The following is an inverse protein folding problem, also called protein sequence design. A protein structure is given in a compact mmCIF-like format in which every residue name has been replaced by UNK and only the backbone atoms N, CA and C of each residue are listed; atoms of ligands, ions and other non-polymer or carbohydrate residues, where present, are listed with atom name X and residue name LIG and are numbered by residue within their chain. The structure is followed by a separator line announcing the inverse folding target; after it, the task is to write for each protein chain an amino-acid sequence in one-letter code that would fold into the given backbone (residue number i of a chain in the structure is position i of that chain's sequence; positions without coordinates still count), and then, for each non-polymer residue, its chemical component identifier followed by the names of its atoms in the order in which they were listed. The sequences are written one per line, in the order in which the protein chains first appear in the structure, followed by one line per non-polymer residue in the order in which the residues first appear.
data_IF_458448403574
#
_entry.id   IF_458448403574
#
_cell.length_a   1.000
_cell.length_b   1.000
_cell.length_c   1.000
_cell.angle_alpha   90.00
_cell.angle_beta   90.00
_cell.angle_gamma   90.00
#
_symmetry.space_group_name_H-M   'P 1'
#
loop_
_entity.id
_entity.type
_entity.pdbx_description
1 polymer ?
#
# COMPACT_ATOMS: atom_id res chain seq x y z
N UNK A 1 19.46 7.93 28.14
CA UNK A 1 17.81 7.85 27.30
C UNK A 1 17.66 7.22 26.15
N UNK A 2 17.68 5.81 26.07
CA UNK A 2 16.95 5.97 24.51
C UNK A 2 15.61 6.38 24.38
N UNK A 3 15.58 7.41 23.43
CA UNK A 3 14.03 7.50 22.92
C UNK A 3 13.60 5.99 22.26
N UNK A 4 12.45 6.30 23.13
CA UNK A 4 11.62 4.72 22.39
C UNK A 4 11.73 4.98 20.43
N UNK A 5 11.30 4.11 19.84
CA UNK A 5 11.16 4.45 18.44
C UNK A 5 9.75 5.14 17.88
N UNK A 6 9.57 5.39 18.90
CA UNK A 6 7.79 5.82 18.53
C UNK A 6 8.34 7.27 18.57
N UNK A 7 8.97 8.17 19.85
CA UNK A 7 9.15 9.24 19.94
C UNK A 7 10.63 9.79 18.88
N UNK A 8 11.49 8.86 18.25
CA UNK A 8 12.19 9.34 17.04
C UNK A 8 11.50 9.44 15.79
N UNK A 9 10.28 8.65 15.22
CA UNK A 9 9.27 8.38 14.39
C UNK A 9 8.75 10.01 14.65
N UNK A 10 8.06 10.31 15.72
CA UNK A 10 7.23 11.49 15.69
C UNK A 10 8.29 12.82 15.86
N UNK A 11 9.62 12.90 15.96
CA UNK A 11 10.29 13.91 15.85
C UNK A 11 10.68 14.08 14.07
N UNK A 12 10.91 12.84 13.68
CA UNK A 12 11.05 13.16 12.33
C UNK A 12 9.90 13.12 11.39
N UNK A 13 8.59 12.66 11.73
CA UNK A 13 7.16 13.36 10.61
C UNK A 13 7.09 15.33 11.16
N UNK A 14 8.06 15.36 12.71
CA UNK A 14 7.63 17.09 13.04
C UNK A 14 8.80 17.52 11.56
N UNK A 15 9.41 17.05 11.26
CA UNK A 15 11.03 17.53 11.37
C UNK A 15 10.37 17.41 9.37
N UNK A 16 10.43 16.60 8.87
CA UNK A 16 9.48 16.14 7.53
C UNK A 16 7.81 16.42 7.03
N UNK A 17 7.04 16.76 7.53
CA UNK A 17 5.52 17.00 7.07
C UNK A 17 5.21 16.48 6.28
N UNK A 18 6.05 16.98 4.49
CA UNK A 18 5.52 16.52 3.29
C UNK A 18 5.90 14.91 2.99
N UNK A 19 7.34 14.69 3.58
CA UNK A 19 7.61 13.14 3.17
C UNK A 19 6.39 12.67 3.87
N UNK A 20 6.24 12.77 5.14
CA UNK A 20 5.14 11.69 6.10
C UNK A 20 3.95 11.86 5.74
N UNK A 21 3.44 12.94 5.23
CA UNK A 21 1.75 12.91 4.12
C UNK A 21 2.14 12.16 3.16
N UNK A 22 3.25 12.28 2.12
CA UNK A 22 3.34 11.33 1.05
C UNK A 22 3.58 9.96 1.15
N UNK A 23 3.93 9.24 2.16
CA UNK A 23 4.30 8.01 2.75
C UNK A 23 2.76 7.60 3.48
N UNK A 24 2.18 8.45 4.36
CA UNK A 24 0.59 7.66 4.20
C UNK A 24 -0.29 7.42 3.06
N UNK A 25 -0.72 8.90 2.15
CA UNK A 25 -0.89 8.62 0.96
C UNK A 25 -0.98 7.70 0.01
N UNK A 26 0.40 6.83 -0.10
CA UNK A 26 1.33 6.18 -0.62
C UNK A 26 0.98 4.96 -0.16
N UNK A 27 1.18 4.66 1.05
CA UNK A 27 0.20 3.31 1.80
C UNK A 27 -1.58 3.47 1.88
N UNK A 28 -1.80 4.33 2.07
CA UNK A 28 -3.43 4.63 1.71
C UNK A 28 -3.96 4.28 0.49
N UNK A 29 -2.94 4.58 -0.56
CA UNK A 29 -3.45 4.13 -1.79
C UNK A 29 -2.95 2.75 -2.03
N UNK A 30 -2.70 2.16 -1.41
CA UNK A 30 -1.83 0.70 -1.81
C UNK A 30 -2.76 0.30 -0.75
N UNK A 31 -3.43 0.25 0.23
CA UNK A 31 -4.25 -0.41 1.26
C UNK A 31 -5.70 -0.76 0.48
N UNK A 32 -5.90 0.57 -0.13
CA UNK A 32 -7.63 0.64 -1.06
C UNK A 32 -7.41 0.09 -2.35
N UNK A 33 -5.98 -0.13 -2.94
CA UNK A 33 -6.36 -1.40 -3.85
C UNK A 33 -6.42 -3.40 -3.60
N UNK A 34 -5.59 -3.29 -2.52
CA UNK A 34 -5.47 -4.21 -1.95
C UNK A 34 -7.20 -4.91 -1.08
N UNK A 35 -7.61 -3.99 -0.85
CA UNK A 35 -9.20 -3.92 -0.24
C UNK A 35 -9.84 -4.55 -1.93
N UNK A 36 -9.56 -3.70 -2.68
CA UNK A 36 -10.54 -4.06 -3.80
C UNK A 36 -10.51 -5.26 -4.74
N UNK A 37 -9.19 -5.72 -4.31
CA UNK A 37 -8.74 -6.79 -4.79
C UNK A 37 -9.00 -7.95 -4.35
N UNK A 38 -9.17 -7.59 -2.66
CA UNK A 38 -9.56 -9.09 -1.76
C UNK A 38 -11.03 -8.85 -1.83
N UNK A 39 -11.59 -7.77 -2.25
CA UNK A 39 -13.40 -8.11 -3.09
C UNK A 39 -13.59 -9.00 -3.97
N UNK A 40 -12.27 -8.56 -4.76
CA UNK A 40 -12.94 -9.08 -6.37
C UNK A 40 -12.38 -10.49 -5.80
N UNK A 41 -11.28 -10.86 -5.56
CA UNK A 41 -11.04 -12.54 -4.95
C UNK A 41 -11.59 -13.29 -4.26
N UNK A 42 -12.53 -12.52 -3.19
CA UNK A 42 -13.04 -13.39 -2.13
C UNK A 42 -14.45 -14.06 -2.94
N UNK A 43 -14.49 -13.58 -3.89
CA UNK A 43 -15.64 -14.62 -5.03
C UNK A 43 -15.21 -15.69 -5.26
N UNK A 44 -13.57 -16.07 -5.86
CA UNK A 44 -13.48 -16.99 -6.39
C UNK A 44 -12.77 -18.29 -5.00
N UNK A 45 -12.87 -17.47 -4.03
CA UNK A 45 -11.94 -18.46 -3.08
C UNK A 45 -12.96 -19.84 -2.14
N UNK A 46 -14.58 -19.24 -2.41
CA UNK A 46 -15.20 -20.02 -2.31
C UNK A 46 -15.19 -21.71 -2.85
N UNK A 47 -14.59 -21.70 -3.73
CA UNK A 47 -14.98 -22.97 -5.03
C UNK A 47 -13.98 -24.26 -5.00
N UNK A 48 -12.54 -23.79 -4.27
CA UNK A 48 -11.57 -24.73 -4.07
C UNK A 48 -10.41 -24.39 -2.96
N UNK A 49 -10.42 -25.80 -2.97
CA UNK A 49 -8.83 -26.11 -1.50
C UNK A 49 -7.83 -25.90 -1.89
N UNK A 50 -7.37 -24.20 -2.28
CA UNK A 50 -6.12 -23.94 -2.89
C UNK A 50 -5.14 -23.93 -2.00
N UNK A 51 -3.66 -24.19 -2.49
CA UNK A 51 -2.51 -24.73 -1.31
C UNK A 51 -2.07 -23.31 -1.03
N UNK A 52 -1.62 -22.64 -0.21
CA UNK A 52 -0.76 -21.88 -0.05
C UNK A 52 0.02 -20.60 -1.12
N UNK A 53 0.66 -21.89 -1.78
CA UNK A 53 1.82 -20.90 -3.08
C UNK A 53 0.94 -21.03 -4.38
N UNK A 54 -0.42 -21.64 -4.30
CA UNK A 54 -1.90 -21.24 -5.14
C UNK A 54 -2.27 -20.06 -5.03
N UNK A 55 -2.46 -19.97 -3.51
CA UNK A 55 -3.19 -18.84 -3.56
C UNK A 55 -2.91 -17.25 -3.51
N UNK A 56 -0.97 -17.76 -3.15
CA UNK A 56 -0.37 -16.10 -3.22
C UNK A 56 -0.30 -16.00 -4.77
N UNK A 57 -0.11 -16.87 -5.52
CA UNK A 57 0.13 -16.40 -7.22
C UNK A 57 -1.03 -15.73 -7.78
N UNK A 58 -2.10 -16.43 -7.26
CA UNK A 58 -3.64 -15.85 -7.34
C UNK A 58 -4.42 -14.85 -6.83
N UNK A 59 -3.60 -14.39 -5.82
CA UNK A 59 -3.89 -12.90 -5.21
C UNK A 59 -2.88 -12.00 -5.54
N UNK A 60 -1.57 -12.32 -6.53
CA UNK A 60 -1.07 -11.57 -7.14
C UNK A 60 -1.24 -11.21 -8.59
N UNK A 61 -1.89 -11.95 -9.09
CA UNK A 61 -2.77 -11.81 -10.49
C UNK A 61 -4.09 -11.21 -10.48
N UNK A 62 -4.98 -11.00 -9.03
CA UNK A 62 -5.89 -10.54 -8.94
C UNK A 62 -5.56 -8.57 -8.47
N UNK A 63 -4.64 -8.72 -8.07
CA UNK A 63 -3.88 -7.24 -7.47
C UNK A 63 -3.23 -6.87 -8.77
N UNK A 64 -2.36 -7.21 -9.70
CA UNK A 64 -2.35 -7.12 -10.51
C UNK A 64 -3.49 -6.81 -11.61
N UNK A 65 -4.47 -7.31 -11.83
CA UNK A 65 -5.76 -7.19 -12.86
C UNK A 65 -6.46 -5.74 -11.64
N UNK A 66 -6.18 -5.52 -11.09
CA UNK A 66 -7.17 -4.65 -10.21
C UNK A 66 -6.79 -3.24 -10.23
N UNK A 67 -5.18 -3.45 -10.35
CA UNK A 67 -4.05 -2.42 -10.60
C UNK A 67 -4.26 -1.32 -12.04
N UNK A 68 -4.82 -2.90 -12.89
CA UNK A 68 -5.03 -2.39 -14.51
C UNK A 68 -6.19 -1.52 -14.47
N UNK A 69 -7.53 -2.50 -13.68
CA UNK A 69 -8.74 -1.61 -14.05
C UNK A 69 -9.11 -0.83 -12.86
N UNK A 70 -7.93 -0.23 -11.88
CA UNK A 70 -8.44 0.92 -11.05
C UNK A 70 -6.41 1.83 -11.02
N UNK A 71 -6.67 1.95 -12.42
CA UNK A 71 -5.38 2.60 -12.39
C UNK A 71 -5.04 4.23 -11.08
N UNK A 72 -5.82 4.78 -11.11
CA UNK A 72 -5.85 5.86 -9.80
C UNK A 72 -5.19 5.50 -8.68
N UNK A 73 -5.07 4.04 -8.04
CA UNK A 73 -4.82 3.87 -6.61
C UNK A 73 -3.38 3.81 -6.97
N UNK A 74 -2.88 3.23 -8.37
CA UNK A 74 -1.45 3.11 -8.58
C UNK A 74 -0.94 4.18 -8.73
N UNK A 75 -1.53 5.46 -9.35
CA UNK A 75 -0.95 6.79 -9.58
C UNK A 75 -0.65 7.11 -8.34
N UNK A 76 -2.07 7.71 -7.42
CA UNK A 76 -2.06 8.30 -6.14
C UNK A 76 -0.56 7.58 -5.58
N UNK A 77 -0.55 6.10 -5.26
CA UNK A 77 1.05 5.34 -4.44
C UNK A 77 2.09 5.80 -5.09
N UNK A 78 2.09 5.98 -6.74
CA UNK A 78 3.11 6.75 -7.15
C UNK A 78 3.87 7.82 -6.71
N UNK A 79 2.24 8.81 -7.11
CA UNK A 79 2.72 9.96 -6.51
C UNK A 79 2.98 10.32 -5.03
N UNK A 80 2.35 9.88 -4.03
CA UNK A 80 2.95 9.87 -2.90
C UNK A 80 4.12 9.44 -2.44
N UNK A 81 4.68 8.42 -2.71
CA UNK A 81 5.88 7.70 -3.01
C UNK A 81 7.04 9.02 -3.45
N UNK A 82 6.33 9.56 -4.83
CA UNK A 82 7.37 10.38 -5.33
C UNK A 82 7.45 12.04 -4.32
N UNK A 83 6.45 11.70 -3.97
CA UNK A 83 6.70 13.38 -2.38
C UNK A 83 7.11 12.51 -1.52
N UNK A 84 7.55 11.66 -0.54
CA UNK A 84 8.11 10.92 0.08
C UNK A 84 9.71 10.92 -0.22
N UNK A 85 10.16 10.36 -1.59
CA UNK A 85 11.12 10.44 -2.19
C UNK A 85 12.05 11.57 -1.97
N UNK A 86 11.31 12.89 -3.37
CA UNK A 86 11.97 14.24 -3.94
C UNK A 86 11.68 14.95 -3.13
N UNK A 87 10.65 15.35 -1.65
CA UNK A 87 10.65 16.04 -1.36
C UNK A 87 11.87 15.86 0.10
N UNK A 88 12.67 17.53 -0.21
CA UNK A 88 13.96 17.13 1.01
C UNK A 88 13.56 17.44 2.33
N UNK A 89 12.52 18.30 2.57
CA UNK A 89 12.89 19.14 4.00
C UNK A 89 12.50 20.53 3.85
#
# INVERSE_FOLDING_TARGET
MGRSLLGRVATWTDDNPLRAAGIVVAAGAAAGLLVDAGAAGGGQTGAGGATAAATATTAAATVAETALARPAYVVVALVGLAVFAAYDG
#
